data_IF_348410001093
#
_entry.id   IF_348410001093
#
_cell.length_a   1.000
_cell.length_b   1.000
_cell.length_c   1.000
_cell.angle_alpha   90.00
_cell.angle_beta   90.00
_cell.angle_gamma   90.00
#
_symmetry.space_group_name_H-M   'P 1'
#
loop_
_entity.id
_entity.type
_entity.pdbx_description
1 polymer ?
#
# COMPACT_ATOMS: atom_id res chain seq x y z
N UNK A 1 52.92 -61.04 9.06
CA UNK A 1 51.29 -60.87 8.25
C UNK A 1 50.87 -60.39 9.15
N UNK A 2 50.73 -58.44 8.94
CA UNK A 2 49.78 -57.20 9.45
C UNK A 2 48.91 -57.24 8.30
N UNK A 3 47.33 -56.91 9.14
CA UNK A 3 46.79 -56.84 8.32
C UNK A 3 46.78 -55.16 8.14
N UNK A 4 46.42 -54.28 7.39
CA UNK A 4 46.30 -53.44 6.56
C UNK A 4 45.00 -53.05 6.92
N UNK A 5 44.87 -51.57 8.06
CA UNK A 5 43.83 -50.81 7.96
C UNK A 5 43.46 -49.92 7.26
N UNK A 6 41.94 -49.63 6.67
CA UNK A 6 41.76 -49.00 5.37
C UNK A 6 41.40 -47.38 6.12
N UNK A 7 42.19 -46.92 4.82
CA UNK A 7 41.23 -45.38 4.68
C UNK A 7 40.35 -45.02 4.58
N UNK A 8 39.61 -44.85 5.46
CA UNK A 8 38.09 -44.38 5.47
C UNK A 8 37.71 -43.48 6.79
N UNK A 9 38.35 -42.55 6.76
CA UNK A 9 37.70 -41.14 7.77
C UNK A 9 38.39 -40.46 7.28
N UNK A 10 37.65 -39.68 6.05
CA UNK A 10 38.35 -38.17 5.55
C UNK A 10 36.83 -37.64 5.32
N UNK A 11 36.28 -37.02 5.18
CA UNK A 11 35.63 -35.53 4.89
C UNK A 11 33.98 -35.42 4.96
N UNK A 12 33.69 -35.44 6.43
CA UNK A 12 32.60 -34.39 6.53
C UNK A 12 32.87 -32.95 6.92
N UNK A 13 33.78 -32.32 6.17
CA UNK A 13 33.40 -30.98 6.34
C UNK A 13 32.54 -30.46 6.54
N UNK A 14 31.60 -29.93 7.33
CA UNK A 14 30.69 -29.17 7.54
C UNK A 14 30.86 -27.90 7.62
N UNK A 15 30.62 -27.63 5.97
CA UNK A 15 30.84 -25.97 5.33
C UNK A 15 29.57 -25.23 6.59
N UNK A 16 30.20 -24.96 7.79
CA UNK A 16 29.25 -23.66 8.29
C UNK A 16 29.48 -23.06 7.72
N UNK A 17 27.90 -22.42 6.73
CA UNK A 17 28.20 -21.50 5.64
C UNK A 17 28.03 -19.79 7.08
N UNK A 18 29.11 -19.09 6.75
CA UNK A 18 29.40 -17.91 7.68
C UNK A 18 28.29 -16.66 6.74
N UNK A 19 27.17 -16.62 7.82
CA UNK A 19 26.28 -15.48 7.07
C UNK A 19 27.27 -14.21 7.62
N UNK A 20 27.45 -12.81 6.50
CA UNK A 20 28.07 -12.25 6.98
C UNK A 20 27.68 -10.91 7.44
N UNK A 21 28.35 -10.91 8.37
CA UNK A 21 28.38 -9.96 9.85
C UNK A 21 27.35 -8.84 9.36
N UNK A 22 27.68 -8.21 7.81
CA UNK A 22 26.79 -6.80 7.60
C UNK A 22 26.67 -7.07 6.44
N UNK A 23 24.88 -6.89 6.00
CA UNK A 23 24.66 -7.01 4.80
C UNK A 23 25.50 -6.44 3.67
N UNK A 24 25.63 -6.63 2.60
CA UNK A 24 26.41 -5.39 1.72
C UNK A 24 25.45 -4.59 1.28
N UNK A 25 25.72 -3.38 1.20
CA UNK A 25 25.11 -2.32 0.14
C UNK A 25 23.99 -2.71 -0.75
N UNK A 26 22.54 -2.36 -0.37
CA UNK A 26 21.83 -2.50 -1.11
C UNK A 26 22.36 -1.79 -2.52
N UNK A 27 22.14 -2.47 -4.15
CA UNK A 27 22.36 -2.12 -5.07
C UNK A 27 21.84 -0.91 -5.57
N UNK A 28 22.24 -0.38 -6.23
CA UNK A 28 21.84 1.25 -6.52
C UNK A 28 20.61 0.33 -7.88
N UNK A 29 19.19 1.10 -7.13
CA UNK A 29 17.83 0.63 -8.20
C UNK A 29 18.09 0.01 -9.65
N UNK A 30 17.62 -0.84 -10.51
CA UNK A 30 18.06 -1.02 -11.51
C UNK A 30 17.54 -0.28 -12.09
N UNK A 31 17.65 0.31 -13.73
CA UNK A 31 17.44 1.68 -14.39
C UNK A 31 15.65 1.23 -14.60
N UNK A 32 14.93 2.46 -15.12
CA UNK A 32 13.73 2.60 -15.35
C UNK A 32 14.24 1.47 -16.75
N UNK A 33 13.11 -0.18 -16.73
CA UNK A 33 12.92 -0.74 -18.61
C UNK A 33 12.35 0.11 -19.26
N UNK A 34 12.84 -0.13 -21.19
CA UNK A 34 11.97 0.66 -21.42
C UNK A 34 10.67 0.47 -22.16
N UNK A 35 10.00 1.81 -22.40
CA UNK A 35 8.41 1.91 -22.26
C UNK A 35 7.86 1.80 -20.80
N UNK A 36 8.81 1.57 -19.80
CA UNK A 36 7.73 2.03 -18.82
C UNK A 36 7.97 3.78 -17.89
N UNK A 37 7.72 3.62 -17.33
CA UNK A 37 7.33 5.35 -16.32
C UNK A 37 6.89 4.73 -15.27
N UNK A 38 7.60 6.07 -14.62
CA UNK A 38 7.72 6.22 -13.10
C UNK A 38 7.46 7.40 -13.01
N UNK A 39 6.08 7.54 -11.43
CA UNK A 39 5.61 8.81 -11.21
C UNK A 39 5.57 8.65 -10.12
N UNK A 40 6.00 9.64 -8.69
CA UNK A 40 5.85 10.07 -7.80
C UNK A 40 4.55 10.70 -7.61
N UNK A 41 4.18 10.59 -6.16
CA UNK A 41 2.52 11.08 -5.72
C UNK A 41 2.83 11.74 -4.31
N UNK A 42 3.16 12.99 -3.37
CA UNK A 42 2.86 12.80 -2.13
C UNK A 42 1.46 13.37 -1.90
N UNK A 43 1.62 11.70 -1.27
CA UNK A 43 -0.05 11.84 -0.78
C UNK A 43 -0.26 12.21 1.17
N UNK A 44 -1.19 12.17 1.50
CA UNK A 44 -1.37 13.01 2.99
C UNK A 44 -2.63 11.99 3.49
N UNK A 45 -2.94 11.97 4.66
CA UNK A 45 -3.77 11.07 5.07
C UNK A 45 -4.77 12.42 6.18
N UNK A 46 -5.78 12.89 5.82
CA UNK A 46 -6.53 14.00 6.31
C UNK A 46 -7.18 13.55 7.68
N UNK A 47 -7.95 12.85 7.36
CA UNK A 47 -8.57 11.89 8.97
C UNK A 47 -7.74 10.67 9.57
N UNK A 48 -8.27 11.24 10.65
CA UNK A 48 -7.60 9.69 11.38
C UNK A 48 -7.79 8.55 10.64
N UNK A 49 -6.46 7.43 10.86
CA UNK A 49 -6.22 6.26 9.79
C UNK A 49 -6.17 5.49 11.16
N UNK A 50 -6.94 4.17 11.30
CA UNK A 50 -6.70 3.30 12.35
C UNK A 50 -6.94 1.86 11.56
N UNK A 51 -5.92 0.85 12.34
CA UNK A 51 -5.75 -0.34 11.66
C UNK A 51 -4.81 -0.55 10.79
N UNK A 52 -4.90 -1.61 10.27
CA UNK A 52 -3.73 -2.18 8.54
C UNK A 52 -2.90 -2.26 9.20
N UNK A 53 -2.51 -2.52 10.59
CA UNK A 53 -1.63 -3.68 11.01
C UNK A 53 -1.95 -5.08 10.99
N UNK A 54 -1.02 -6.33 11.77
CA UNK A 54 -1.28 -7.67 11.23
C UNK A 54 -2.55 -8.11 12.39
N UNK A 55 -2.57 -6.98 13.75
CA UNK A 55 -3.87 -6.98 14.61
C UNK A 55 -5.02 -5.94 14.09
N UNK A 56 -6.04 -6.96 14.37
CA UNK A 56 -6.98 -6.11 14.28
C UNK A 56 -7.26 -4.73 15.24
N UNK A 57 -7.44 -3.61 14.65
CA UNK A 57 -7.55 -1.97 15.63
C UNK A 57 -6.09 -1.55 16.12
N UNK A 58 -4.74 -2.28 15.41
CA UNK A 58 -3.43 -2.08 15.60
C UNK A 58 -2.89 -1.32 14.16
N UNK A 59 -1.91 -0.21 14.09
CA UNK A 59 -0.85 0.39 13.14
C UNK A 59 0.04 -0.41 13.46
N UNK A 60 0.59 -1.00 12.17
CA UNK A 60 1.93 -1.84 11.92
C UNK A 60 2.73 -0.55 12.45
N UNK A 61 3.63 -0.76 13.36
CA UNK A 61 4.64 0.03 13.83
C UNK A 61 5.81 0.36 12.73
N UNK A 62 5.83 -0.32 12.13
CA UNK A 62 7.40 -0.53 10.83
C UNK A 62 6.21 -0.24 9.61
N UNK A 63 5.04 -0.66 9.09
CA UNK A 63 4.73 -0.46 7.94
C UNK A 63 3.05 0.21 8.09
N UNK A 64 3.10 0.99 8.21
CA UNK A 64 1.60 2.56 8.26
C UNK A 64 0.66 1.82 7.24
N UNK A 65 1.84 2.39 6.21
CA UNK A 65 1.14 2.55 4.71
C UNK A 65 1.56 1.57 4.23
N UNK A 66 0.74 -0.04 3.97
CA UNK A 66 1.41 -1.13 2.78
C UNK A 66 1.24 -1.19 1.76
N UNK A 67 2.39 -1.16 0.69
CA UNK A 67 1.95 -1.27 -0.99
C UNK A 67 1.31 -2.03 -1.19
N UNK A 68 1.18 -3.21 -0.43
CA UNK A 68 0.23 -4.52 -0.77
C UNK A 68 -1.49 -3.98 -0.64
N UNK A 69 -1.39 -3.04 0.21
CA UNK A 69 -2.93 -2.21 0.99
C UNK A 69 -3.03 -1.57 -0.20
N UNK A 70 -2.49 -0.72 -0.98
CA UNK A 70 -2.14 0.46 -1.86
C UNK A 70 -3.03 -0.67 -2.92
N UNK A 71 -2.55 -1.37 -3.40
CA UNK A 71 -2.10 -2.19 -4.76
C UNK A 71 -3.47 -2.67 -4.70
N UNK A 72 -4.56 -2.91 -3.38
CA UNK A 72 -5.79 -3.69 -3.41
C UNK A 72 -6.78 -2.25 -3.64
N UNK A 73 -6.54 -1.58 -2.76
CA UNK A 73 -7.39 -0.28 -3.50
C UNK A 73 -7.46 0.47 -4.66
N UNK A 74 -6.42 0.21 -5.24
CA UNK A 74 -6.05 0.66 -6.79
C UNK A 74 -6.69 -0.16 -7.81
N UNK A 75 -6.72 -1.83 -7.05
CA UNK A 75 -7.63 -2.91 -8.04
C UNK A 75 -8.76 -2.45 -8.41
N UNK A 76 -9.77 -2.17 -6.59
CA UNK A 76 -10.88 -1.85 -6.80
C UNK A 76 -11.66 -1.30 -7.39
N UNK A 77 -10.37 0.12 -7.27
CA UNK A 77 -10.92 1.48 -7.99
C UNK A 77 -11.08 1.80 -9.36
N UNK A 78 -9.89 0.69 -9.68
CA UNK A 78 -9.76 0.37 -11.64
C UNK A 78 -10.81 -0.28 -11.67
N UNK A 79 -11.71 -0.88 -10.96
CA UNK A 79 -12.90 -2.06 -11.37
C UNK A 79 -14.07 -0.66 -11.31
N UNK A 80 -14.14 -0.34 -10.47
CA UNK A 80 -15.07 1.17 -10.64
C UNK A 80 -15.16 2.05 -11.24
N UNK A 81 -14.13 2.05 -11.63
CA UNK A 81 -14.09 3.51 -13.09
C UNK A 81 -14.09 2.52 -14.18
N UNK A 82 -13.54 1.81 -14.68
CA UNK A 82 -13.38 1.23 -15.36
C UNK A 82 -14.32 -0.26 -16.15
N UNK A 83 -15.40 -0.30 -14.78
CA UNK A 83 -15.90 -1.46 -15.04
C UNK A 83 -17.10 -1.33 -15.98
N UNK A 84 -17.59 -0.61 -16.03
CA UNK A 84 -18.25 -0.17 -16.84
C UNK A 84 -18.34 -0.10 -18.47
N UNK A 85 -17.38 -0.01 -18.62
CA UNK A 85 -17.14 -0.62 -20.15
C UNK A 85 -17.20 -1.81 -20.46
N UNK A 86 -17.21 -2.50 -20.06
CA UNK A 86 -16.98 -4.09 -20.02
C UNK A 86 -18.24 -4.43 -19.96
N UNK A 87 -18.94 -5.49 -20.79
CA UNK A 87 -20.32 -6.38 -20.73
C UNK A 87 -20.82 -7.41 -19.73
N UNK A 88 -19.33 -7.79 -19.07
CA UNK A 88 -19.34 -8.66 -18.33
C UNK A 88 -18.37 -8.73 -17.47
N UNK A 89 -18.12 -9.57 -16.09
CA UNK A 89 -17.56 -9.33 -15.24
C UNK A 89 -15.98 -10.64 -15.61
N UNK A 90 -16.26 -11.56 -16.34
CA UNK A 90 -15.15 -12.16 -17.35
C UNK A 90 -14.38 -11.37 -17.72
N UNK A 91 -14.79 -10.74 -18.98
CA UNK A 91 -14.02 -9.70 -19.35
C UNK A 91 -13.14 -9.16 -18.37
N UNK A 92 -13.93 -7.76 -17.88
CA UNK A 92 -13.10 -7.22 -16.52
C UNK A 92 -12.31 -7.68 -15.84
N UNK A 93 -12.48 -9.27 -15.18
CA UNK A 93 -11.64 -10.20 -14.19
C UNK A 93 -9.72 -10.09 -15.33
N UNK A 94 -10.38 -10.58 -16.47
CA UNK A 94 -9.36 -10.73 -17.52
C UNK A 94 -8.49 -9.83 -18.03
N UNK A 95 -8.88 -8.70 -17.88
CA UNK A 95 -8.21 -7.17 -18.36
C UNK A 95 -7.39 -6.72 -16.58
N UNK A 96 -8.43 -6.92 -15.63
CA UNK A 96 -7.75 -6.54 -14.35
C UNK A 96 -6.65 -7.21 -14.20
N UNK A 97 -6.48 -8.67 -14.47
CA UNK A 97 -5.24 -9.46 -14.60
C UNK A 97 -4.27 -9.36 -15.18
N UNK A 98 -4.49 -8.59 -16.55
CA UNK A 98 -3.27 -8.10 -17.59
C UNK A 98 -2.73 -6.95 -17.27
N UNK A 99 -3.21 -6.19 -16.34
CA UNK A 99 -2.63 -4.71 -15.81
C UNK A 99 -1.94 -5.52 -14.26
N UNK A 100 -3.03 -5.71 -13.08
CA UNK A 100 -2.86 -6.04 -12.45
C UNK A 100 -2.28 -6.92 -11.57
N UNK A 101 -1.61 -8.07 -12.45
CA UNK A 101 -1.19 -9.59 -12.21
C UNK A 101 -2.79 -10.81 -11.97
N UNK A 102 -2.06 -12.22 -12.23
CA UNK A 102 -3.01 -12.73 -11.62
C UNK A 102 -1.89 -13.70 -10.78
N UNK A 103 -2.25 -14.84 -10.00
CA UNK A 103 -1.24 -15.77 -9.28
C UNK A 103 -0.76 -16.47 -10.63
N UNK A 104 -0.43 -16.31 -12.01
CA UNK A 104 0.02 -16.86 -12.97
C UNK A 104 0.84 -16.13 -13.81
N UNK A 105 0.78 -14.71 -13.65
CA UNK A 105 0.68 -13.52 -14.43
C UNK A 105 1.30 -12.39 -13.61
N UNK A 106 2.60 -12.09 -13.87
CA UNK A 106 3.32 -10.98 -12.78
C UNK A 106 2.47 -9.64 -13.26
N UNK A 107 2.31 -8.65 -12.32
CA UNK A 107 1.88 -7.27 -12.01
C UNK A 107 2.73 -7.10 -13.39
N UNK A 108 2.05 -5.96 -13.87
CA UNK A 108 2.90 -4.81 -15.07
C UNK A 108 2.62 -3.38 -14.27
N UNK A 109 2.33 -3.29 -12.79
CA UNK A 109 2.28 -1.81 -12.57
C UNK A 109 3.26 -2.10 -10.85
N UNK A 110 4.38 -1.52 -10.50
CA UNK A 110 4.88 -1.88 -9.15
C UNK A 110 4.39 -0.79 -8.55
N UNK A 111 4.11 -0.90 -7.15
CA UNK A 111 3.47 0.12 -6.18
C UNK A 111 5.05 -0.18 -5.31
N UNK A 112 4.99 1.16 -5.29
CA UNK A 112 6.64 1.15 -3.77
C UNK A 112 5.70 2.76 -2.84
N UNK A 113 5.61 2.41 -1.79
CA UNK A 113 5.42 3.61 -0.94
C UNK A 113 6.61 3.68 0.38
N UNK A 114 6.82 4.95 0.35
CA UNK A 114 7.56 5.54 1.21
C UNK A 114 7.29 6.72 2.25
N UNK A 115 6.90 6.44 3.66
CA UNK A 115 6.47 6.83 4.90
C UNK A 115 7.31 8.13 5.10
N UNK A 116 7.14 9.12 4.36
CA UNK A 116 7.94 10.61 4.88
C UNK A 116 7.52 11.04 6.21
N UNK A 117 6.46 11.11 6.73
CA UNK A 117 5.77 11.31 8.23
C UNK A 117 4.42 10.42 8.68
N UNK A 118 5.15 10.27 10.19
CA UNK A 118 3.81 8.99 10.72
C UNK A 118 2.65 9.73 11.20
N UNK A 119 2.92 11.22 11.15
CA UNK A 119 2.06 11.77 11.91
C UNK A 119 2.07 11.98 12.87
N UNK A 120 0.61 12.50 13.83
CA UNK A 120 0.26 12.52 15.20
C UNK A 120 -1.00 10.93 15.35
N UNK A 121 -0.41 10.56 16.87
CA UNK A 121 -1.11 9.51 17.28
C UNK A 121 -2.15 9.95 17.82
N UNK A 122 -3.57 9.90 17.82
CA UNK A 122 -4.79 10.14 18.13
C UNK A 122 -5.46 8.79 18.85
N UNK A 123 -6.03 8.83 20.13
CA UNK A 123 -6.65 8.04 20.72
C UNK A 123 -8.31 7.74 20.14
N UNK A 124 -8.61 6.35 19.94
CA UNK A 124 -9.95 6.07 19.48
C UNK A 124 -10.50 6.38 21.25
N UNK A 125 -11.42 7.15 21.15
CA UNK A 125 -12.08 7.49 22.36
C UNK A 125 -13.58 7.88 22.50
N UNK A 126 -14.23 7.83 23.66
CA UNK A 126 -15.83 7.72 23.68
C UNK A 126 -16.15 9.49 23.84
N UNK A 127 -15.03 10.45 23.94
CA UNK A 127 -14.62 12.40 23.91
C UNK A 127 -14.22 12.65 22.83
N UNK A 128 -13.98 11.45 21.35
CA UNK A 128 -13.75 12.05 19.88
C UNK A 128 -14.97 12.36 19.64
N UNK A 129 -14.98 14.04 18.98
CA UNK A 129 -15.97 14.19 18.05
C UNK A 129 -16.47 13.74 16.88
N UNK A 130 -16.25 12.46 16.60
CA UNK A 130 -15.86 11.12 15.49
C UNK A 130 -16.43 10.15 16.62
N UNK A 131 -16.69 9.68 18.12
CA UNK A 131 -16.83 8.94 18.54
C UNK A 131 -17.95 7.76 17.83
N UNK A 132 -18.99 8.20 16.95
CA UNK A 132 -19.95 7.54 16.10
C UNK A 132 -19.34 6.61 15.47
N UNK A 133 -18.67 6.95 14.12
CA UNK A 133 -17.38 6.68 13.40
C UNK A 133 -16.57 5.58 13.86
N UNK A 134 -16.22 5.80 15.41
CA UNK A 134 -14.88 4.96 15.60
C UNK A 134 -16.00 3.99 16.54
N UNK A 135 -17.26 4.00 16.55
CA UNK A 135 -17.72 3.03 17.80
C UNK A 135 -16.87 1.76 17.97
N UNK A 136 -16.58 0.51 16.36
CA UNK A 136 -15.58 -0.33 16.54
C UNK A 136 -14.73 -0.17 17.55
N UNK A 137 -13.86 0.81 17.79
CA UNK A 137 -12.51 0.97 18.43
C UNK A 137 -12.86 1.61 19.86
N UNK A 138 -14.42 1.38 20.16
CA UNK A 138 -14.31 2.05 21.33
C UNK A 138 -15.14 0.72 22.18
N UNK A 139 -15.30 -0.67 21.75
CA UNK A 139 -15.47 -1.80 22.41
C UNK A 139 -14.36 -1.75 23.18
N UNK A 140 -14.24 -3.20 24.05
CA UNK A 140 -13.61 -3.22 25.38
C UNK A 140 -11.91 -3.82 25.17
N UNK A 141 -12.50 -4.61 23.98
CA UNK A 141 -11.58 -5.77 23.25
C UNK A 141 -10.04 -4.89 22.50
N UNK A 142 -11.02 -3.60 22.30
CA UNK A 142 -9.91 -2.82 21.51
C UNK A 142 -9.82 -1.40 21.91
N UNK A 143 -9.94 -0.98 23.11
CA UNK A 143 -9.43 0.06 24.03
C UNK A 143 -7.92 -0.08 23.72
N UNK A 144 -8.17 1.34 23.71
CA UNK A 144 -6.39 1.79 23.77
C UNK A 144 -6.08 2.01 21.92
N UNK A 145 -6.68 1.41 21.72
CA UNK A 145 -6.23 1.40 19.74
C UNK A 145 -5.88 3.11 19.60
N UNK A 146 -5.33 3.13 18.93
CA UNK A 146 -4.16 4.65 18.83
C UNK A 146 -4.35 4.80 16.64
N UNK A 147 -4.69 5.62 16.10
CA UNK A 147 -4.80 6.49 15.03
C UNK A 147 -3.77 7.19 14.56
N UNK A 148 -3.55 7.38 13.44
CA UNK A 148 -2.80 8.22 12.95
C UNK A 148 -3.42 9.43 12.15
N UNK A 149 -3.33 10.62 12.40
CA UNK A 149 -3.72 11.94 11.32
C UNK A 149 -2.79 12.64 11.05
N UNK A 150 -2.32 13.20 9.78
CA UNK A 150 -1.91 13.93 9.29
C UNK A 150 -0.51 12.79 8.74
N UNK A 151 -0.67 12.15 8.59
CA UNK A 151 0.54 10.54 7.67
C UNK A 151 0.60 11.28 6.14
N UNK A 152 1.99 11.63 6.14
CA UNK A 152 2.72 11.74 4.84
C UNK A 152 3.29 10.55 3.85
N UNK A 153 2.80 10.40 2.56
CA UNK A 153 3.79 9.12 2.27
C UNK A 153 3.83 9.49 0.81
N UNK A 154 5.21 8.95 0.02
CA UNK A 154 5.70 9.23 -1.81
C UNK A 154 4.47 7.71 -1.91
N UNK A 155 4.27 8.29 -2.89
CA UNK A 155 3.60 6.78 -3.65
C UNK A 155 4.11 6.68 -4.88
N UNK A 156 5.22 6.38 -4.99
CA UNK A 156 5.60 5.49 -6.73
C UNK A 156 5.19 4.42 -7.38
N UNK A 157 4.64 4.69 -8.50
CA UNK A 157 4.00 3.98 -8.96
C UNK A 157 4.90 3.97 -10.45
N UNK A 158 5.25 2.62 -10.77
CA UNK A 158 5.94 2.19 -12.39
C UNK A 158 5.09 1.03 -12.79
N UNK A 159 5.13 1.55 -14.50
CA UNK A 159 4.01 1.36 -14.96
C UNK A 159 4.25 0.91 -16.67
N UNK A 160 3.94 0.19 -17.34
CA UNK A 160 3.95 0.23 -19.28
C UNK A 160 3.13 1.72 -19.50
N UNK A 161 4.19 2.28 -20.40
CA UNK A 161 2.98 3.80 -20.75
C UNK A 161 1.52 3.43 -21.22
N UNK A 162 1.17 2.52 -22.09
CA UNK A 162 0.04 2.14 -22.30
C UNK A 162 -0.71 1.69 -21.56
N UNK A 163 -0.57 1.63 -19.87
CA UNK A 163 -1.60 1.22 -19.24
C UNK A 163 -1.60 2.96 -18.37
N UNK A 164 -1.25 3.99 -18.38
CA UNK A 164 -0.91 5.24 -17.83
C UNK A 164 -2.84 5.78 -17.62
N UNK A 165 -3.49 5.63 -18.67
CA UNK A 165 -4.82 5.93 -18.44
C UNK A 165 -5.70 4.92 -17.84
N UNK A 166 -5.43 3.98 -17.36
CA UNK A 166 -6.02 2.80 -16.49
C UNK A 166 -5.26 2.90 -15.40
N UNK A 167 -4.16 3.09 -14.74
CA UNK A 167 -3.11 3.77 -14.04
C UNK A 167 -3.88 4.91 -12.93
N UNK A 168 -3.86 6.15 -13.93
CA UNK A 168 -3.89 7.09 -13.56
C UNK A 168 -5.18 7.76 -13.10
N UNK A 169 -6.79 6.65 -14.13
CA UNK A 169 -7.99 6.46 -13.51
C UNK A 169 -8.48 6.09 -12.51
N UNK A 170 -7.37 4.92 -11.70
CA UNK A 170 -7.90 4.02 -10.26
C UNK A 170 -7.10 5.35 -9.74
N UNK A 171 -5.87 5.39 -9.34
CA UNK A 171 -4.87 6.36 -8.82
C UNK A 171 -5.88 8.09 -8.26
N UNK A 172 -6.56 8.22 -9.31
CA UNK A 172 -7.54 9.49 -9.30
C UNK A 172 -8.30 9.59 -8.33
N UNK A 173 -9.23 8.35 -8.84
CA UNK A 173 -10.71 8.07 -8.04
C UNK A 173 -10.31 7.03 -6.45
N UNK A 174 -9.01 6.40 -6.12
CA UNK A 174 -9.06 6.24 -4.91
C UNK A 174 -8.52 7.44 -4.08
N UNK A 175 -7.88 8.54 -4.29
CA UNK A 175 -7.95 10.03 -3.67
C UNK A 175 -8.57 10.60 -3.68
N UNK A 176 -9.24 10.91 -4.53
CA UNK A 176 -10.40 11.44 -4.33
C UNK A 176 -11.46 11.08 -3.49
N UNK A 177 -12.18 9.93 -3.34
CA UNK A 177 -13.23 9.25 -3.22
C UNK A 177 -12.95 8.12 -2.16
N UNK A 178 -11.69 7.58 -1.92
CA UNK A 178 -11.16 6.37 -1.49
C UNK A 178 -10.92 7.06 -0.21
N UNK A 179 -9.93 5.46 0.38
CA UNK A 179 -9.41 5.90 1.71
C UNK A 179 -8.23 4.71 1.88
N UNK A 180 -7.68 4.85 3.21
CA UNK A 180 -6.30 3.60 3.27
C UNK A 180 -6.95 3.41 5.01
N UNK A 181 -6.85 2.03 5.35
CA UNK A 181 -6.87 1.89 6.73
C UNK A 181 -8.19 1.41 7.33
N UNK A 182 -8.50 1.28 8.42
CA UNK A 182 -10.07 0.72 8.77
C UNK A 182 -11.47 2.12 8.53
N UNK A 183 -12.31 1.57 8.25
CA UNK A 183 -13.94 2.55 7.72
C UNK A 183 -13.77 3.73 6.87
N UNK A 184 -12.66 3.63 6.03
CA UNK A 184 -12.92 4.45 5.16
C UNK A 184 -14.06 5.38 4.35
N UNK A 185 -15.46 4.00 4.16
CA UNK A 185 -16.64 4.37 3.09
C UNK A 185 -17.14 4.89 4.76
N UNK A 186 -16.67 5.40 5.91
CA UNK A 186 -17.70 6.05 7.11
C UNK A 186 -16.64 7.48 7.55
N UNK A 187 -15.35 7.81 6.26
CA UNK A 187 -15.10 8.91 7.09
C UNK A 187 -13.54 9.35 7.71
N UNK A 188 -12.72 7.38 8.02
CA UNK A 188 -11.56 7.36 8.44
C UNK A 188 -10.77 7.29 7.35
N UNK A 189 -9.31 7.85 7.38
CA UNK A 189 -8.29 7.53 6.24
C UNK A 189 -8.20 7.71 4.74
N UNK A 190 -9.18 9.15 4.71
CA UNK A 190 -9.16 10.09 3.92
C UNK A 190 -7.85 10.81 3.55
N UNK A 191 -7.73 10.39 2.06
CA UNK A 191 -6.43 11.13 1.22
C UNK A 191 -6.70 12.58 0.80
N UNK A 192 -5.11 13.03 0.43
CA UNK A 192 -5.52 14.08 -0.40
C UNK A 192 -4.31 14.26 -1.15
N UNK A 193 -4.19 14.61 -1.94
CA UNK A 193 -2.78 14.90 -3.14
C UNK A 193 -3.21 16.02 -3.95
N UNK A 194 -2.05 16.92 -3.58
CA UNK A 194 -2.25 18.45 -4.78
C UNK A 194 -2.00 18.15 -6.24
N UNK A 195 -1.54 17.14 -6.80
CA UNK A 195 -1.24 16.33 -7.59
C UNK A 195 -2.46 15.86 -8.60
N UNK A 196 -3.23 15.77 -7.88
CA UNK A 196 -4.17 14.99 -8.29
C UNK A 196 -6.13 15.54 -7.86
N UNK A 197 -5.66 16.81 -7.21
CA UNK A 197 -6.77 17.07 -6.52
C UNK A 197 -7.76 17.78 -8.00
N UNK A 198 -8.99 18.32 -8.04
CA UNK A 198 -9.42 18.73 -8.66
C UNK A 198 -9.28 20.38 -9.05
N UNK A 199 -8.61 21.06 -9.83
CA UNK A 199 -8.44 22.50 -10.12
C UNK A 199 -9.21 23.33 -9.19
N UNK A 200 -9.17 23.73 -8.29
CA UNK A 200 -10.15 24.45 -6.95
C UNK A 200 -11.16 25.38 -7.87
N UNK A 201 -11.92 24.39 -7.94
CA UNK A 201 -13.42 24.94 -8.39
C UNK A 201 -13.46 26.30 -7.89
N UNK A 202 -13.92 27.36 -8.56
CA UNK A 202 -13.82 29.19 -7.65
C UNK A 202 -15.04 28.79 -7.36
N UNK A 203 -14.80 28.80 -5.81
CA UNK A 203 -15.93 29.02 -4.66
C UNK A 203 -16.35 29.93 -4.81
N UNK A 204 -17.54 29.94 -5.19
CA UNK A 204 -18.77 30.66 -5.40
C UNK A 204 -18.60 31.58 -4.01
N UNK A 205 -18.54 33.10 -4.56
CA UNK A 205 -18.30 33.53 -3.22
C UNK A 205 -19.48 34.00 -2.42
N UNK A 206 -20.88 33.68 -2.87
CA UNK A 206 -22.04 33.72 -2.45
C UNK A 206 -22.49 33.20 -1.76
N UNK A 207 -22.01 32.39 -0.28
CA UNK A 207 -22.90 32.07 0.73
C UNK A 207 -22.29 32.77 2.09
N UNK A 208 -23.26 33.62 1.74
CA UNK A 208 -23.34 34.68 3.11
C UNK A 208 -24.43 34.15 4.10
#
# INVERSE_FOLDING_TARGET
MEPQMTEHEKGRQEKRRTVPARCPPVPSGPPLRPGWRRESFAVRVVTPMFGGGPRPGENDPVTLVRGASVRGHLRFWWRATRGAGYRDAKALYEREGAIWGTTKTPSRVTVQVKVLDEGRRVPAGRGHPCAYVLFPFLQQEMRGTQGHVGVVFDLTLEYKERLREDVMAALWAWVNFGGIGARTRRGCGALFCEALSAPAAAVPQDVR
#
